data_IF_570484600471
#
_entry.id   IF_570484600471
#
_cell.length_a   1.000
_cell.length_b   1.000
_cell.length_c   1.000
_cell.angle_alpha   90.00
_cell.angle_beta   90.00
_cell.angle_gamma   90.00
#
_symmetry.space_group_name_H-M   'P 1'
#
loop_
_entity.id
_entity.type
_entity.pdbx_description
1 polymer ?
#
# COMPACT_ATOMS: atom_id res chain seq x y z
N UNK A 1 11.17 28.04 -9.40
CA UNK A 1 11.18 26.34 -9.32
C UNK A 1 10.52 26.67 -7.81
N UNK A 2 8.86 25.56 -7.97
CA UNK A 2 8.07 25.37 -6.46
C UNK A 2 8.99 24.21 -6.00
N UNK A 3 9.81 24.01 -4.86
CA UNK A 3 9.72 22.94 -4.30
C UNK A 3 8.26 22.06 -4.10
N UNK A 4 7.95 21.07 -4.86
CA UNK A 4 6.86 20.36 -4.56
C UNK A 4 7.42 19.94 -3.04
N UNK A 5 6.21 20.50 -1.91
CA UNK A 5 6.13 19.98 -0.89
C UNK A 5 6.14 18.31 -0.50
N UNK A 6 7.31 17.43 -0.50
CA UNK A 6 7.34 16.23 -0.07
C UNK A 6 6.17 15.96 0.66
N UNK A 7 5.31 14.78 0.68
CA UNK A 7 4.03 14.86 1.43
C UNK A 7 5.11 13.90 2.63
N UNK A 8 5.23 13.39 3.31
CA UNK A 8 5.83 12.35 4.17
C UNK A 8 5.03 11.96 5.18
N UNK A 9 4.33 10.56 4.37
CA UNK A 9 3.32 9.81 5.46
C UNK A 9 4.34 9.24 7.03
N UNK A 10 4.31 9.73 8.13
CA UNK A 10 4.75 9.50 9.19
C UNK A 10 4.10 7.93 9.91
N UNK A 11 5.56 7.36 9.65
CA UNK A 11 5.45 5.60 9.87
C UNK A 11 6.52 5.35 10.43
N UNK A 12 7.07 4.05 11.66
CA UNK A 12 8.00 3.76 12.12
C UNK A 12 8.96 2.76 10.55
N UNK A 13 10.00 2.42 10.60
CA UNK A 13 10.94 2.08 9.53
C UNK A 13 9.94 0.67 10.03
N UNK A 14 9.75 -0.22 10.71
CA UNK A 14 9.13 -1.29 9.95
C UNK A 14 7.84 -1.23 9.45
N UNK A 15 7.27 -0.53 9.81
CA UNK A 15 5.55 -0.73 9.22
C UNK A 15 5.83 0.10 7.92
N UNK A 16 7.01 1.30 7.69
CA UNK A 16 7.45 1.70 6.15
C UNK A 16 8.01 0.06 5.24
N UNK A 17 9.01 -0.56 5.80
CA UNK A 17 9.42 -1.62 5.76
C UNK A 17 8.16 -2.62 4.78
N UNK A 18 6.91 -2.88 5.95
CA UNK A 18 5.90 -4.16 5.77
C UNK A 18 5.26 -3.36 4.13
N UNK A 19 4.77 -2.04 4.48
CA UNK A 19 4.04 -1.02 3.64
C UNK A 19 4.73 -1.39 2.04
N UNK A 20 5.94 -1.62 1.71
CA UNK A 20 6.74 -1.66 0.99
C UNK A 20 6.33 -3.04 0.30
N UNK A 21 6.62 -3.71 1.23
CA UNK A 21 7.01 -5.51 0.83
C UNK A 21 5.06 -5.79 0.58
N UNK A 22 4.64 -5.58 1.00
CA UNK A 22 2.70 -5.92 0.57
C UNK A 22 2.74 -4.88 -0.88
N UNK A 23 2.97 -3.81 -0.72
CA UNK A 23 2.36 -3.39 -2.06
C UNK A 23 3.41 -3.92 -3.58
N UNK A 24 4.45 -4.07 -3.01
CA UNK A 24 5.36 -4.84 -4.33
C UNK A 24 4.78 -5.96 -4.54
N UNK A 25 4.16 -6.86 -3.53
CA UNK A 25 3.69 -8.09 -3.73
C UNK A 25 2.75 -8.23 -4.17
N UNK A 26 1.27 -7.15 -4.30
CA UNK A 26 1.15 -6.92 -5.03
C UNK A 26 0.60 -6.69 -6.73
N UNK A 27 1.66 -5.19 -6.34
CA UNK A 27 2.22 -4.74 -8.16
C UNK A 27 2.81 -5.69 -8.73
N UNK A 28 3.91 -6.49 -8.55
CA UNK A 28 4.43 -7.40 -8.84
C UNK A 28 3.40 -7.97 -10.45
N UNK A 29 4.18 -8.07 -11.45
CA UNK A 29 3.28 -8.53 -12.61
C UNK A 29 2.23 -7.95 -12.96
N UNK A 30 1.28 -7.03 -12.60
CA UNK A 30 0.15 -6.62 -13.08
C UNK A 30 -0.03 -5.12 -14.18
N UNK A 31 0.98 -4.79 -14.80
CA UNK A 31 1.32 -4.54 -15.89
C UNK A 31 0.86 -3.27 -15.90
N UNK A 32 0.37 -2.57 -14.82
CA UNK A 32 -0.38 -1.59 -15.20
C UNK A 32 0.09 -0.37 -14.20
N UNK A 33 -0.62 0.89 -14.34
CA UNK A 33 0.29 2.15 -13.79
C UNK A 33 0.51 2.42 -12.03
N UNK A 34 0.03 1.07 -11.54
CA UNK A 34 0.52 0.79 -10.30
C UNK A 34 2.15 0.40 -9.88
N UNK A 35 2.81 -0.17 -10.76
CA UNK A 35 3.58 -0.58 -10.57
C UNK A 35 5.02 0.62 -10.66
N UNK A 36 4.53 1.35 -11.79
CA UNK A 36 5.07 2.88 -11.53
C UNK A 36 5.07 3.73 -10.21
N UNK A 37 4.06 3.51 -9.63
CA UNK A 37 3.72 4.41 -8.70
C UNK A 37 4.28 3.55 -7.26
N UNK A 38 4.41 2.02 -7.38
CA UNK A 38 5.50 1.76 -6.21
C UNK A 38 6.72 1.77 -6.36
N UNK A 39 7.13 1.37 -7.33
CA UNK A 39 8.58 1.89 -7.91
C UNK A 39 8.93 3.43 -7.87
N UNK A 40 8.51 4.25 -7.74
CA UNK A 40 9.10 5.27 -7.52
C UNK A 40 8.84 5.45 -6.20
N UNK A 41 8.03 5.28 -5.13
CA UNK A 41 8.13 5.42 -4.03
C UNK A 41 9.01 4.52 -3.11
N UNK A 42 9.83 3.26 -3.88
CA UNK A 42 10.77 2.40 -3.65
C UNK A 42 11.85 3.03 -3.59
N UNK A 43 12.08 3.47 -4.95
CA UNK A 43 13.10 4.54 -5.24
C UNK A 43 13.48 5.75 -4.72
N UNK A 44 12.54 6.20 -4.11
CA UNK A 44 12.54 7.92 -3.13
C UNK A 44 12.84 7.21 -1.90
N UNK A 45 12.36 5.86 -1.23
CA UNK A 45 13.23 5.63 0.38
C UNK A 45 14.21 4.38 0.37
N UNK A 46 14.54 4.40 -0.45
CA UNK A 46 15.99 3.38 -0.89
C UNK A 46 16.69 3.66 0.35
N UNK A 47 17.38 4.77 0.34
CA UNK A 47 18.27 4.94 1.26
C UNK A 47 17.97 4.83 3.07
N UNK A 48 16.58 4.78 3.26
CA UNK A 48 15.92 4.65 4.08
C UNK A 48 15.85 3.44 4.82
N UNK A 49 15.84 2.62 3.83
CA UNK A 49 16.06 1.06 4.35
C UNK A 49 16.87 0.71 5.02
N UNK A 50 16.83 -0.36 5.69
CA UNK A 50 17.98 -1.43 6.22
C UNK A 50 18.09 -2.49 5.30
N UNK A 51 19.25 -3.01 5.57
CA UNK A 51 19.80 -4.05 4.63
C UNK A 51 18.86 -5.07 4.45
N UNK A 52 18.59 -5.84 5.71
CA UNK A 52 17.13 -6.97 5.30
C UNK A 52 16.34 -6.38 4.67
N UNK A 53 15.43 -5.29 4.85
CA UNK A 53 14.15 -4.76 3.69
C UNK A 53 15.24 -4.30 2.31
N UNK A 54 15.77 -4.29 2.08
CA UNK A 54 16.79 -3.45 0.35
C UNK A 54 16.75 -5.27 -0.01
N UNK A 55 16.94 -6.06 0.75
CA UNK A 55 17.30 -7.72 0.56
C UNK A 55 16.13 -8.15 -0.44
N UNK A 56 15.15 -7.94 0.88
CA UNK A 56 13.65 -8.52 0.94
C UNK A 56 12.93 -7.81 -0.48
N UNK A 57 13.25 -6.75 -0.84
CA UNK A 57 12.30 -6.12 -1.52
C UNK A 57 13.48 -6.14 -3.07
N UNK A 58 14.46 -6.31 -2.91
CA UNK A 58 15.31 -6.80 -4.14
C UNK A 58 14.69 -8.33 -4.83
N UNK A 59 14.60 -8.93 -3.92
CA UNK A 59 14.35 -10.28 -4.12
C UNK A 59 12.79 -10.18 -4.88
N UNK A 60 12.26 -9.69 -3.89
CA UNK A 60 10.80 -9.81 -4.48
C UNK A 60 10.62 -8.97 -5.97
N UNK A 61 11.44 -8.00 -5.86
CA UNK A 61 11.48 -7.25 -7.70
C UNK A 61 12.21 -8.28 -8.68
N UNK A 62 12.81 -8.33 -8.48
CA UNK A 62 14.01 -9.17 -9.48
C UNK A 62 13.32 -9.99 -10.72
N UNK A 63 12.49 -11.06 -9.64
CA UNK A 63 11.48 -11.72 -10.59
C UNK A 63 10.87 -10.82 -12.26
N UNK A 64 10.05 -9.68 -12.09
CA UNK A 64 9.57 -9.13 -12.44
C UNK A 64 10.20 -8.00 -13.41
N UNK A 65 11.33 -7.80 -12.87
CA UNK A 65 12.43 -7.24 -13.85
C UNK A 65 12.80 -7.81 -15.03
N UNK A 66 13.34 -9.15 -14.67
CA UNK A 66 14.11 -10.00 -15.33
C UNK A 66 13.33 -11.03 -16.56
N UNK A 67 12.13 -10.75 -15.85
CA UNK A 67 10.98 -10.84 -17.13
C UNK A 67 10.95 -10.14 -18.23
N UNK A 68 11.25 -8.80 -18.42
CA UNK A 68 11.97 -8.03 -19.28
C UNK A 68 10.74 -7.60 -19.93
N UNK A 69 9.41 -7.11 -19.35
CA UNK A 69 7.66 -6.79 -19.94
C UNK A 69 8.16 -5.75 -20.19
N UNK A 70 7.74 -4.82 -20.96
CA UNK A 70 8.44 -3.69 -21.75
C UNK A 70 7.03 -2.97 -21.00
N UNK A 71 6.57 -2.67 -20.10
CA UNK A 71 5.35 -1.90 -19.40
C UNK A 71 6.44 -1.83 -17.43
N UNK A 72 6.61 -2.88 -17.33
CA UNK A 72 6.63 -3.43 -15.50
C UNK A 72 8.51 -2.97 -15.72
N UNK A 73 8.98 -3.95 -16.52
CA UNK A 73 10.76 -3.86 -16.49
C UNK A 73 11.49 -2.66 -16.37
N UNK A 74 10.86 -1.64 -17.06
CA UNK A 74 11.92 0.18 -16.67
C UNK A 74 11.26 0.53 -15.80
N UNK A 75 10.31 -0.04 -14.56
CA UNK A 75 9.91 0.79 -13.39
C UNK A 75 10.76 -0.02 -12.72
N UNK A 76 10.99 -1.08 -12.69
CA UNK A 76 11.82 -2.49 -11.19
C UNK A 76 12.74 -2.11 -11.73
N UNK A 77 13.70 -2.28 -12.99
CA UNK A 77 14.67 -1.75 -12.76
C UNK A 77 15.41 -0.74 -12.34
N UNK A 78 14.89 0.56 -12.08
CA UNK A 78 15.19 1.75 -11.58
C UNK A 78 15.03 1.83 -10.21
N UNK A 79 14.15 0.94 -9.55
CA UNK A 79 13.89 0.55 -8.41
C UNK A 79 14.81 -0.24 -7.98
N UNK A 80 15.72 -1.26 -8.25
CA UNK A 80 16.22 -2.01 -8.02
C UNK A 80 17.69 -1.11 -7.80
N UNK A 81 17.72 -0.87 -9.23
CA UNK A 81 19.18 0.33 -9.37
C UNK A 81 19.26 1.75 -7.84
N UNK A 82 18.04 1.83 -7.14
CA UNK A 82 17.58 2.89 -6.00
C UNK A 82 18.31 2.10 -4.94
N UNK A 83 18.03 0.14 -5.14
CA UNK A 83 17.85 -0.16 -3.88
C UNK A 83 19.54 -0.42 -3.84
N UNK A 84 20.16 -0.99 -4.63
CA UNK A 84 21.35 -1.13 -4.86
C UNK A 84 22.69 0.24 -4.40
N UNK A 85 22.10 1.54 -4.74
CA UNK A 85 22.97 2.47 -4.65
C UNK A 85 22.90 3.89 -3.87
N UNK A 86 21.36 3.67 -3.47
CA UNK A 86 21.37 4.89 -2.45
C UNK A 86 21.87 4.57 -1.44
N UNK A 87 22.48 5.92 -1.17
CA UNK A 87 23.09 6.31 0.19
C UNK A 87 22.10 6.51 1.27
N UNK A 88 22.87 5.90 2.67
CA UNK A 88 21.95 6.05 3.83
C UNK A 88 21.24 7.25 4.06
N UNK A 89 20.28 7.08 4.38
CA UNK A 89 18.78 8.46 4.93
C UNK A 89 18.62 8.04 6.04
N UNK A 90 18.99 8.57 7.38
CA UNK A 90 18.31 8.58 8.54
C UNK A 90 17.14 9.09 8.71
N UNK A 91 16.19 9.94 7.80
CA UNK A 91 14.70 10.19 7.89
C UNK A 91 13.94 9.76 8.10
N UNK A 92 12.95 9.78 9.01
CA UNK A 92 11.31 9.21 9.90
C UNK A 92 10.73 9.03 7.82
N UNK A 93 9.59 8.20 7.97
CA UNK A 93 8.63 8.13 7.49
C UNK A 93 8.58 7.98 6.10
N UNK A 94 7.67 7.86 5.24
CA UNK A 94 7.76 7.30 3.82
C UNK A 94 7.50 8.43 2.74
N UNK A 95 8.23 9.14 2.33
CA UNK A 95 8.39 9.74 1.33
C UNK A 95 7.56 9.75 -0.65
N UNK A 96 7.03 10.08 -0.59
CA UNK A 96 6.47 10.03 -1.92
C UNK A 96 5.52 11.42 -2.87
N UNK A 97 4.64 11.23 -3.79
CA UNK A 97 4.08 12.05 -4.43
C UNK A 97 2.75 11.50 -3.42
N UNK A 98 1.83 12.63 -3.34
CA UNK A 98 0.23 12.19 -2.54
C UNK A 98 -0.01 10.96 -3.46
N UNK A 99 0.11 11.12 -4.42
CA UNK A 99 -0.57 10.33 -6.06
C UNK A 99 -0.25 8.49 -5.74
N UNK A 100 1.39 8.93 -5.53
CA UNK A 100 1.65 7.14 -5.47
C UNK A 100 1.65 7.42 -4.30
N UNK A 101 1.83 7.52 -3.12
CA UNK A 101 1.72 7.21 -1.66
C UNK A 101 -0.16 6.73 -1.74
N UNK A 102 -0.64 7.39 -2.27
CA UNK A 102 -2.52 6.76 -2.31
C UNK A 102 -2.21 5.52 -2.87
N UNK A 103 -1.75 5.13 -4.18
CA UNK A 103 -1.90 4.16 -4.85
C UNK A 103 -1.11 2.97 -4.03
N UNK A 104 0.18 3.46 -3.35
CA UNK A 104 0.98 2.57 -2.32
C UNK A 104 0.24 1.95 -1.91
N UNK A 105 -0.59 2.45 -0.56
CA UNK A 105 -1.47 2.08 -0.01
C UNK A 105 -2.29 1.50 -0.16
N UNK A 106 -3.17 1.20 -1.46
CA UNK A 106 -4.16 0.54 -1.82
C UNK A 106 -3.66 -0.40 -2.52
N UNK A 107 -2.36 -0.65 -2.96
CA UNK A 107 -1.11 -2.29 -3.22
C UNK A 107 -1.34 -2.64 -1.73
N UNK A 108 -0.96 -2.39 -1.12
CA UNK A 108 -0.53 -2.79 0.39
C UNK A 108 -1.94 -3.36 1.00
N UNK A 109 -3.29 -2.28 1.16
CA UNK A 109 -4.43 -2.84 1.82
C UNK A 109 -4.90 -4.67 1.19
N UNK A 110 -5.19 -4.19 -0.28
CA UNK A 110 -5.12 -5.18 -1.16
C UNK A 110 -4.43 -6.35 -1.12
N UNK A 111 -3.36 -6.28 -1.04
CA UNK A 111 -2.44 -7.30 -0.80
C UNK A 111 -2.62 -8.57 0.96
N UNK A 112 -2.88 -7.10 1.60
CA UNK A 112 -2.91 -7.82 3.37
C UNK A 112 -4.35 -8.10 3.42
N UNK A 113 -5.46 -8.02 2.86
CA UNK A 113 -6.40 -8.39 3.15
C UNK A 113 -6.93 -10.15 3.31
N UNK A 114 -7.11 -10.59 4.25
CA UNK A 114 -7.43 -11.71 4.54
C UNK A 114 -5.49 -12.14 5.48
N UNK A 115 -5.04 -11.61 5.72
CA UNK A 115 -4.02 -11.61 6.64
C UNK A 115 -4.13 -10.61 7.98
N UNK A 116 -2.78 -10.17 8.57
CA UNK A 116 -2.48 -9.29 9.68
C UNK A 116 -3.24 -7.85 9.27
N UNK A 117 -4.03 -7.74 10.22
CA UNK A 117 -4.98 -6.65 10.14
C UNK A 117 -3.99 -5.42 10.55
N UNK A 118 -3.07 -5.91 11.91
CA UNK A 118 -2.87 -4.89 12.93
C UNK A 118 -2.54 -3.54 12.28
N UNK A 119 -1.60 -3.31 11.29
CA UNK A 119 -1.01 -2.40 9.94
C UNK A 119 -2.42 -1.34 10.02
N UNK A 120 -3.42 -1.58 9.85
CA UNK A 120 -3.99 -1.19 9.16
C UNK A 120 -5.67 -0.15 10.34
N UNK A 121 -5.83 -1.11 11.18
CA UNK A 121 -6.26 -0.81 11.99
C UNK A 121 -5.52 0.98 13.20
N UNK A 122 -4.00 0.46 13.27
CA UNK A 122 -3.80 1.12 13.86
C UNK A 122 -3.57 2.73 13.08
N UNK A 123 -3.25 2.68 11.76
CA UNK A 123 -3.54 3.61 10.30
C UNK A 123 -5.00 4.04 9.93
N UNK A 124 -5.99 3.32 11.37
CA UNK A 124 -7.14 4.21 10.82
C UNK A 124 -7.59 4.75 11.83
N UNK A 125 -6.88 4.74 13.34
CA UNK A 125 -6.48 5.57 14.56
C UNK A 125 -6.58 6.97 14.15
N UNK A 126 -5.42 6.99 13.64
CA UNK A 126 -5.02 8.01 13.09
C UNK A 126 -4.83 8.18 11.64
N UNK A 127 -5.69 8.63 10.97
CA UNK A 127 -5.53 8.22 9.48
C UNK A 127 -4.37 9.37 8.75
N UNK A 128 -3.72 9.20 8.17
CA UNK A 128 -3.01 9.60 7.43
C UNK A 128 -3.24 10.73 6.24
N UNK A 129 -2.77 11.69 5.63
CA UNK A 129 -4.07 12.72 4.69
C UNK A 129 -4.37 11.96 3.68
N UNK A 130 -3.22 10.69 3.31
CA UNK A 130 -3.39 10.04 1.80
C UNK A 130 -4.79 8.49 2.10
N UNK A 131 -5.06 8.63 3.22
CA UNK A 131 -6.57 7.77 3.58
C UNK A 131 -7.68 8.74 3.93
N UNK A 132 -7.83 9.25 2.89
CA UNK A 132 -8.90 10.00 2.97
C UNK A 132 -10.32 9.26 2.49
N UNK A 133 -11.45 9.99 2.29
CA UNK A 133 -12.69 9.28 2.50
C UNK A 133 -13.03 8.66 1.16
N UNK A 134 -12.56 9.23 -0.34
CA UNK A 134 -12.33 8.49 -1.61
C UNK A 134 -11.80 6.95 -0.96
N UNK A 135 -10.20 7.20 -0.61
CA UNK A 135 -9.30 5.79 -0.44
C UNK A 135 -10.75 4.57 0.68
N UNK A 136 -10.78 5.60 1.72
CA UNK A 136 -11.87 4.78 3.00
C UNK A 136 -13.38 3.58 2.55
N UNK A 137 -13.76 4.77 1.40
CA UNK A 137 -15.20 4.00 0.41
C UNK A 137 -14.50 2.72 -0.79
N UNK A 138 -13.07 3.04 -1.06
CA UNK A 138 -12.94 2.41 -2.04
C UNK A 138 -12.37 1.07 -1.35
N UNK A 139 -11.48 1.43 -0.11
CA UNK A 139 -11.01 0.09 0.87
C UNK A 139 -12.19 -0.80 1.75
N UNK A 140 -13.42 -0.26 1.78
CA UNK A 140 -14.43 -0.60 2.34
C UNK A 140 -15.34 -0.94 1.42
N UNK A 141 -15.10 -0.90 0.25
CA UNK A 141 -15.96 -1.81 -0.74
C UNK A 141 -15.49 -2.99 -0.89
N UNK A 142 -13.74 -2.99 -1.50
CA UNK A 142 -12.92 -4.25 -1.42
C UNK A 142 -13.07 -5.09 -0.19
N UNK A 143 -13.40 -4.82 0.84
CA UNK A 143 -13.83 -5.67 2.20
C UNK A 143 -15.27 -6.33 2.10
N UNK A 144 -16.17 -5.24 1.82
CA UNK A 144 -17.15 -5.97 1.47
C UNK A 144 -17.44 -6.83 0.56
N UNK A 145 -17.09 -6.44 -0.72
CA UNK A 145 -17.04 -7.59 -1.90
C UNK A 145 -16.16 -9.07 -1.35
N UNK A 146 -15.09 -8.54 -0.47
CA UNK A 146 -14.15 -10.01 -0.05
C UNK A 146 -15.28 -10.86 0.83
N UNK A 147 -16.06 -10.25 1.80
CA UNK A 147 -16.75 -10.76 2.46
C UNK A 147 -16.52 -10.73 4.21
N UNK A 148 -15.76 -9.51 4.56
CA UNK A 148 -15.01 -8.85 5.31
C UNK A 148 -16.28 -8.35 6.14
N UNK A 149 -17.35 -7.61 5.50
CA UNK A 149 -18.18 -6.61 6.09
C UNK A 149 -19.09 -7.75 6.80
N UNK A 150 -19.17 -7.68 8.39
CA UNK A 150 -20.48 -8.27 9.60
C UNK A 150 -21.74 -7.83 8.88
N UNK A 151 -22.52 -9.09 9.28
CA UNK A 151 -23.93 -9.63 9.19
C UNK A 151 -24.82 -7.93 9.33
N UNK A 152 -25.74 -7.72 8.50
CA UNK A 152 -26.61 -6.21 8.96
C UNK A 152 -25.78 -5.07 9.13
N UNK A 153 -23.86 -4.86 8.83
CA UNK A 153 -22.77 -3.61 9.05
C UNK A 153 -23.79 -2.46 7.80
N UNK A 154 -23.25 -1.79 7.63
CA UNK A 154 -23.54 -0.48 6.62
C UNK A 154 -23.24 -1.01 4.94
N UNK A 155 -23.50 -0.56 4.09
CA UNK A 155 -23.11 -0.87 2.91
C UNK A 155 -22.19 0.49 2.83
N UNK A 156 -20.86 -0.19 1.99
CA UNK A 156 -20.44 0.98 1.57
C UNK A 156 -20.72 2.10 0.48
N UNK A 157 -20.49 3.40 0.23
CA UNK A 157 -20.77 4.67 -0.16
C UNK A 157 -20.93 4.38 -1.91
N UNK A 158 -20.10 3.08 -2.48
CA UNK A 158 -20.49 2.61 -3.66
C UNK A 158 -20.80 1.62 -4.11
N UNK A 159 -21.83 1.72 -4.76
CA UNK A 159 -22.85 0.44 -4.76
C UNK A 159 -22.96 -0.40 -5.76
N UNK A 160 -23.28 -1.77 -5.56
CA UNK A 160 -24.14 -3.14 -7.01
C UNK A 160 -22.92 -3.97 -6.34
N UNK A 161 -23.27 -4.60 -5.21
CA UNK A 161 -22.67 -5.47 -4.78
C UNK A 161 -22.86 -6.47 -3.82
N UNK A 162 -23.29 -7.60 -4.18
CA UNK A 162 -23.53 -8.68 -3.63
C UNK A 162 -22.11 -9.36 -2.83
N UNK A 163 -22.59 -9.75 -1.08
CA UNK A 163 -21.01 -10.04 -0.53
C UNK A 163 -21.06 -11.13 -0.37
N UNK A 164 -19.70 -11.77 -0.96
CA UNK A 164 -19.13 -13.24 -1.33
C UNK A 164 -19.62 -13.75 -0.04
N UNK A 165 -20.13 -14.33 0.48
CA UNK A 165 -20.61 -14.80 1.91
C UNK A 165 -19.50 -14.50 3.11
N UNK A 166 -20.03 -14.78 4.56
CA UNK A 166 -18.97 -14.47 5.38
C UNK A 166 -17.84 -15.11 5.78
N UNK A 167 -16.43 -14.38 5.63
CA UNK A 167 -14.78 -14.59 5.50
C UNK A 167 -14.92 -14.99 7.03
N UNK A 168 -15.41 -14.39 8.28
CA UNK A 168 -14.84 -15.29 9.32
C UNK A 168 -14.10 -14.47 9.69
N UNK A 169 -13.26 -13.13 9.86
CA UNK A 169 -12.44 -12.68 10.19
C UNK A 169 -12.78 -11.48 11.18
N UNK A 170 -12.62 -11.26 12.42
CA UNK A 170 -13.73 -10.36 13.44
C UNK A 170 -12.11 -9.29 13.38
N UNK A 171 -11.02 -9.20 12.85
CA UNK A 171 -9.91 -8.10 12.59
C UNK A 171 -9.86 -7.35 11.62
N UNK A 172 -10.77 -7.99 10.17
CA UNK A 172 -10.86 -7.58 9.44
C UNK A 172 -12.35 -6.80 9.20
N UNK A 173 -13.23 -7.39 10.20
CA UNK A 173 -14.21 -6.85 10.14
C UNK A 173 -14.12 -5.78 10.80
N UNK A 174 -13.48 -5.74 11.94
CA UNK A 174 -13.21 -4.29 12.75
C UNK A 174 -12.60 -2.92 11.43
N UNK A 175 -11.91 -3.30 10.69
CA UNK A 175 -11.33 -2.65 9.71
C UNK A 175 -12.22 -2.30 8.94
N UNK A 176 -13.16 -2.50 8.16
CA UNK A 176 -14.19 -2.75 7.53
C UNK A 176 -14.98 -1.63 8.37
N UNK A 177 -15.31 -2.08 10.04
CA UNK A 177 -16.14 -1.04 10.51
C UNK A 177 -15.61 0.42 10.66
N UNK A 178 -14.26 0.53 11.16
CA UNK A 178 -13.42 1.51 10.58
C UNK A 178 -13.71 2.80 9.97
N UNK A 179 -13.60 1.70 8.80
CA UNK A 179 -13.74 2.56 7.35
C UNK A 179 -14.92 3.20 6.99
N UNK A 180 -15.78 2.60 7.34
CA UNK A 180 -17.39 2.87 7.13
C UNK A 180 -17.72 3.69 8.58
N UNK A 181 -17.42 3.69 9.74
CA UNK A 181 -17.34 4.77 10.54
C UNK A 181 -17.04 6.21 10.60
N UNK A 182 -15.38 6.04 9.74
CA UNK A 182 -14.98 7.70 10.17
C UNK A 182 -15.62 8.06 8.63
N UNK A 183 -16.81 8.28 8.05
CA UNK A 183 -16.79 9.41 7.35
C UNK A 183 -17.43 10.31 7.88
N UNK A 184 -17.46 10.78 8.65
CA UNK A 184 -18.16 12.44 9.60
C UNK A 184 -17.72 13.11 9.71
#
# INVERSE_FOLDING_TARGET
MTEKKRTLLDIDPADRARLLASATAYAAGRRTYVVGAVSDVIAANAGRLDAAAREALTDAIRPAADAGDPIDAPAWTRALAALETAAPDGSDGLDGSPVDLRILLFCAFRHDMGGDAGLWTRLLDDPPEEIDGQWRAISARDLYEAGYAPQGAPEPPIQHLEPLGDAGDPAWADVYMALVGGGR
#
